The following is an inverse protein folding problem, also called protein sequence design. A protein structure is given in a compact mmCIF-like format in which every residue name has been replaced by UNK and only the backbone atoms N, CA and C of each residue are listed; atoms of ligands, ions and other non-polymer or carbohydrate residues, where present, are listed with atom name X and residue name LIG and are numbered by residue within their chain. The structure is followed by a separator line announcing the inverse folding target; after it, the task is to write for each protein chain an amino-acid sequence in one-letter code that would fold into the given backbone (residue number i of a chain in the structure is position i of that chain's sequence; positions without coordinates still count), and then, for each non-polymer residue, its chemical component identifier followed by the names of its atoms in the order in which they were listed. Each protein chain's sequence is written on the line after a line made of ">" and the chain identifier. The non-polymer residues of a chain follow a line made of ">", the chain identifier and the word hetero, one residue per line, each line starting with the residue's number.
data_IF_534725219763
#
_entry.id   IF_534725219763
#
_cell.length_a   1.000
_cell.length_b   1.000
_cell.length_c   1.000
_cell.angle_alpha   90.00
_cell.angle_beta   90.00
_cell.angle_gamma   90.00
#
_symmetry.space_group_name_H-M   'P 1'
#
loop_
_entity.id
_entity.type
_entity.pdbx_description
1 polymer ?
#
# COMPACT_ATOMS: atom_id res chain seq x y z
N UNK A 1 20.43 -9.31 0.03
CA UNK A 1 19.80 -8.67 -1.31
C UNK A 1 20.51 -8.40 -2.13
N UNK A 2 20.35 -8.56 -3.66
CA UNK A 2 20.92 -8.56 -4.29
C UNK A 2 21.86 -7.40 -4.83
N UNK A 3 20.25 -6.25 -4.42
CA UNK A 3 21.09 -5.01 -5.19
C UNK A 3 22.17 -4.13 -3.72
N UNK A 4 21.75 -5.07 -2.79
CA UNK A 4 22.99 -4.38 -1.86
C UNK A 4 24.56 -5.34 -1.59
N UNK A 5 24.38 -6.30 -2.51
CA UNK A 5 25.75 -7.44 -2.59
C UNK A 5 26.08 -7.02 -4.17
N UNK A 6 25.61 -6.38 -4.94
CA UNK A 6 26.35 -6.05 -6.43
C UNK A 6 26.02 -4.81 -6.64
N UNK A 7 27.08 -4.64 -7.31
CA UNK A 7 27.96 -2.62 -7.38
C UNK A 7 27.32 -2.24 -8.35
N UNK A 8 26.96 -3.30 -9.71
CA UNK A 8 26.14 -3.04 -10.61
C UNK A 8 24.85 -2.11 -10.42
N UNK A 9 24.38 -2.37 -10.02
CA UNK A 9 23.25 -1.90 -9.48
C UNK A 9 22.62 -0.46 -9.02
N UNK A 10 23.70 -0.22 -8.08
CA UNK A 10 24.26 0.96 -7.40
C UNK A 10 24.86 1.80 -8.58
N UNK A 11 25.49 1.69 -9.16
CA UNK A 11 25.95 2.65 -10.46
C UNK A 11 25.11 2.51 -11.30
N UNK A 12 24.48 1.72 -11.60
CA UNK A 12 22.78 2.01 -12.64
C UNK A 12 22.29 3.37 -12.03
N UNK A 13 21.75 2.93 -10.23
CA UNK A 13 20.78 4.33 -9.78
C UNK A 13 21.35 5.01 -10.14
N UNK A 14 22.99 5.19 -9.42
CA UNK A 14 22.96 6.98 -9.22
C UNK A 14 23.22 7.33 -10.71
N UNK A 15 23.51 6.44 -11.83
CA UNK A 15 23.60 7.23 -13.34
C UNK A 15 22.26 7.54 -13.64
N UNK A 16 21.12 6.82 -13.35
CA UNK A 16 20.10 7.39 -13.34
C UNK A 16 19.44 8.67 -12.69
N UNK A 17 19.98 8.36 -11.46
CA UNK A 17 19.32 9.35 -11.02
C UNK A 17 20.15 10.69 -11.49
N UNK A 18 21.81 10.62 -11.97
CA UNK A 18 21.96 11.69 -12.25
C UNK A 18 21.45 12.61 -13.38
N UNK A 19 21.04 11.50 -14.32
CA UNK A 19 20.72 11.51 -15.51
C UNK A 19 19.28 12.53 -15.78
N UNK A 20 18.41 11.91 -14.15
CA UNK A 20 17.15 12.26 -14.58
C UNK A 20 17.20 13.73 -13.72
N UNK A 21 17.98 13.89 -12.89
CA UNK A 21 18.46 16.07 -12.49
C UNK A 21 18.72 16.40 -13.62
N UNK A 22 19.53 16.24 -14.48
CA UNK A 22 19.59 16.95 -15.33
C UNK A 22 18.59 17.14 -16.52
N UNK A 23 17.65 16.66 -16.49
CA UNK A 23 16.19 16.98 -17.32
C UNK A 23 15.32 17.76 -16.42
N UNK A 24 14.51 18.51 -17.50
CA UNK A 24 13.25 19.39 -16.45
C UNK A 24 11.97 18.66 -17.05
N UNK A 25 11.65 18.11 -15.50
CA UNK A 25 10.66 17.07 -15.45
C UNK A 25 9.48 17.91 -14.76
N UNK A 26 9.31 19.12 -15.14
CA UNK A 26 8.41 19.67 -15.88
C UNK A 26 7.30 19.96 -16.66
N UNK A 27 8.37 19.79 -17.88
CA UNK A 27 7.21 19.33 -19.21
C UNK A 27 6.18 18.54 -19.51
N UNK A 28 4.96 18.75 -20.13
CA UNK A 28 4.37 17.83 -20.71
C UNK A 28 4.63 16.83 -21.14
N UNK A 29 6.22 16.32 -21.91
CA UNK A 29 6.65 15.38 -22.56
C UNK A 29 7.32 14.69 -21.33
N UNK A 30 7.57 15.18 -20.39
CA UNK A 30 8.16 14.41 -19.06
C UNK A 30 7.18 13.53 -18.70
N UNK A 31 6.10 13.93 -18.46
CA UNK A 31 5.33 13.78 -17.72
C UNK A 31 4.54 12.21 -18.51
N UNK A 32 4.87 12.22 -19.68
CA UNK A 32 4.04 10.80 -20.41
C UNK A 32 5.00 9.52 -20.77
N UNK A 33 6.23 10.52 -20.46
CA UNK A 33 7.56 9.25 -20.77
C UNK A 33 7.77 8.83 -19.36
N UNK A 34 7.53 9.56 -18.30
CA UNK A 34 7.41 9.21 -16.80
C UNK A 34 6.37 7.38 -17.01
N UNK A 35 5.53 7.59 -17.25
CA UNK A 35 4.27 7.33 -17.23
C UNK A 35 4.59 6.19 -17.94
N UNK A 36 5.20 6.15 -19.33
CA UNK A 36 5.85 4.89 -19.72
C UNK A 36 6.50 4.33 -19.31
N UNK A 37 7.45 4.62 -18.51
CA UNK A 37 8.95 4.22 -17.64
C UNK A 37 8.18 3.60 -16.89
N UNK A 38 7.28 3.67 -16.31
CA UNK A 38 6.80 3.40 -15.06
C UNK A 38 6.12 1.72 -14.99
N UNK A 39 5.37 1.52 -16.52
CA UNK A 39 4.73 0.83 -16.73
C UNK A 39 5.57 -0.14 -17.28
N UNK A 40 6.54 -0.07 -18.18
CA UNK A 40 7.71 -0.58 -18.68
C UNK A 40 8.09 -0.96 -17.16
N UNK A 41 8.67 -0.86 -16.86
CA UNK A 41 9.27 -0.90 -15.09
C UNK A 41 8.31 -1.65 -14.72
N UNK A 42 7.13 -1.50 -14.42
CA UNK A 42 6.77 -2.19 -14.15
C UNK A 42 6.44 -3.98 -14.11
N UNK A 43 6.35 -4.14 -15.79
CA UNK A 43 6.67 -5.22 -16.66
C UNK A 43 7.88 -6.32 -16.48
N UNK A 44 8.80 -5.17 -16.27
CA UNK A 44 10.44 -5.92 -15.83
C UNK A 44 10.32 -6.18 -14.98
N UNK A 45 10.25 -5.43 -13.72
CA UNK A 45 9.97 -5.86 -12.27
C UNK A 45 9.28 -6.66 -11.92
N UNK A 46 8.10 -6.85 -12.74
CA UNK A 46 7.04 -8.20 -12.19
C UNK A 46 7.54 -9.32 -12.70
N UNK A 47 8.01 -9.36 -13.93
CA UNK A 47 8.47 -10.88 -14.67
C UNK A 47 9.92 -10.77 -13.90
N UNK A 48 10.85 -10.15 -13.31
CA UNK A 48 12.14 -11.05 -12.75
C UNK A 48 11.79 -11.44 -11.59
N UNK A 49 10.98 -10.56 -10.84
CA UNK A 49 10.13 -11.04 -9.79
C UNK A 49 10.00 -12.40 -9.56
N UNK A 50 8.81 -12.27 -10.51
CA UNK A 50 8.05 -13.88 -10.73
C UNK A 50 9.36 -14.64 -11.47
N UNK A 51 10.09 -14.53 -12.06
CA UNK A 51 10.95 -15.61 -12.42
C UNK A 51 11.57 -16.30 -11.52
N UNK A 52 12.31 -15.11 -10.55
CA UNK A 52 13.39 -15.49 -9.64
C UNK A 52 12.28 -16.18 -8.82
N UNK A 53 11.37 -16.11 -8.51
CA UNK A 53 10.45 -16.91 -7.34
C UNK A 53 10.19 -18.04 -7.72
N UNK A 54 10.03 -18.68 -9.01
CA UNK A 54 9.42 -20.06 -9.75
C UNK A 54 11.13 -20.28 -9.99
N UNK A 55 12.28 -20.05 -10.23
CA UNK A 55 13.65 -20.57 -9.87
C UNK A 55 13.89 -21.32 -8.54
N UNK A 56 13.02 -20.72 -7.38
CA UNK A 56 13.64 -21.20 -5.98
C UNK A 56 12.33 -21.97 -5.64
N UNK A 57 11.50 -22.90 -6.64
CA UNK A 57 10.73 -23.48 -6.70
C UNK A 57 9.47 -22.95 -5.76
N UNK A 58 9.16 -22.18 -5.81
CA UNK A 58 7.33 -21.89 -5.59
C UNK A 58 6.66 -21.72 -6.13
N UNK A 59 5.61 -22.25 -5.94
CA UNK A 59 4.40 -22.62 -7.11
C UNK A 59 4.22 -21.10 -7.68
N UNK A 60 3.32 -21.27 -8.95
CA UNK A 60 2.83 -20.20 -9.09
C UNK A 60 2.32 -18.84 -9.01
N UNK A 61 1.72 -19.32 -8.37
CA UNK A 61 0.47 -17.95 -7.32
C UNK A 61 1.77 -17.19 -6.63
N UNK A 62 2.29 -17.77 -5.16
CA UNK A 62 3.05 -16.96 -4.74
C UNK A 62 4.41 -15.91 -5.37
N UNK A 63 4.49 -16.79 -6.56
CA UNK A 63 5.59 -16.52 -7.23
C UNK A 63 5.37 -15.11 -7.90
N UNK A 64 3.75 -15.20 -8.55
CA UNK A 64 3.44 -13.80 -8.88
C UNK A 64 3.00 -12.56 -8.21
N UNK A 65 2.25 -13.39 -6.72
CA UNK A 65 2.16 -12.38 -5.89
C UNK A 65 3.94 -11.50 -5.30
N UNK A 66 4.98 -12.43 -5.62
CA UNK A 66 6.12 -11.50 -5.31
C UNK A 66 6.48 -11.05 -6.41
N UNK A 67 6.45 -11.05 -7.66
CA UNK A 67 6.85 -10.41 -8.85
C UNK A 67 6.12 -9.08 -8.69
N UNK A 68 4.36 -9.24 -8.40
CA UNK A 68 3.26 -8.14 -8.49
C UNK A 68 3.85 -7.05 -7.09
N UNK A 69 4.15 -7.84 -5.85
CA UNK A 69 5.05 -6.85 -4.75
C UNK A 69 6.46 -6.17 -5.40
N UNK A 70 7.19 -6.87 -6.14
CA UNK A 70 8.14 -6.37 -6.12
C UNK A 70 8.49 -5.36 -6.94
N UNK A 71 7.40 -5.38 -7.95
CA UNK A 71 6.90 -4.00 -9.14
C UNK A 71 6.36 -2.66 -8.32
N UNK A 72 5.03 -2.94 -7.57
CA UNK A 72 4.41 -2.31 -6.70
C UNK A 72 4.63 -1.77 -5.62
N UNK A 73 5.94 -2.76 -4.90
CA UNK A 73 6.82 -2.16 -3.68
C UNK A 73 7.61 -0.95 -3.99
N UNK A 74 8.16 -0.90 -5.33
CA UNK A 74 8.78 0.05 -6.01
C UNK A 74 8.51 1.84 -5.89
N UNK A 75 7.12 1.40 -6.81
CA UNK A 75 6.21 2.26 -7.00
C UNK A 75 6.02 3.02 -5.83
N UNK A 76 5.44 2.08 -5.22
CA UNK A 76 4.67 2.63 -3.49
C UNK A 76 5.54 3.52 -2.83
N UNK A 77 6.89 3.15 -2.91
CA UNK A 77 8.02 3.91 -2.16
C UNK A 77 8.01 4.81 -2.88
N UNK A 78 8.21 4.71 -3.91
CA UNK A 78 8.51 6.26 -4.55
C UNK A 78 7.36 7.35 -4.57
N UNK A 79 6.16 6.68 -4.29
CA UNK A 79 5.08 7.69 -3.99
C UNK A 79 4.79 8.20 -2.80
N UNK A 80 5.29 7.08 -2.11
CA UNK A 80 5.88 7.72 -0.28
C UNK A 80 6.49 9.07 -0.11
N UNK A 81 7.82 8.53 -0.32
CA UNK A 81 9.09 9.66 -0.43
C UNK A 81 8.55 10.39 -1.02
N UNK A 82 7.50 11.37 -1.94
CA UNK A 82 7.15 12.55 -2.87
C UNK A 82 6.14 12.72 -1.90
N UNK A 83 5.42 12.03 -0.97
CA UNK A 83 4.09 12.32 0.21
C UNK A 83 3.13 12.35 -0.85
N UNK A 84 2.76 11.26 -1.63
CA UNK A 84 1.67 10.98 -1.96
C UNK A 84 1.56 9.57 -2.06
N UNK A 85 0.01 9.51 -2.39
CA UNK A 85 -0.62 8.22 -1.92
C UNK A 85 -0.03 7.44 -3.14
N UNK A 86 0.31 6.46 -2.80
CA UNK A 86 0.62 5.14 -3.69
C UNK A 86 -0.51 4.83 -5.00
N UNK A 87 0.09 4.72 -6.13
CA UNK A 87 -0.75 4.27 -7.31
C UNK A 87 -1.55 3.23 -7.19
N UNK A 88 -1.26 2.64 -6.50
CA UNK A 88 -1.78 1.31 -6.59
C UNK A 88 -3.31 1.18 -5.26
N UNK A 89 -3.13 2.32 -4.11
CA UNK A 89 -4.50 2.34 -4.05
C UNK A 89 -4.64 3.51 -3.84
N UNK A 90 -4.83 4.13 -4.79
CA UNK A 90 -5.20 5.56 -5.56
C UNK A 90 -6.61 5.39 -6.49
N UNK A 91 -7.50 5.61 -6.23
CA UNK A 91 -8.00 6.38 -7.95
C UNK A 91 -8.49 4.73 -8.87
N UNK A 92 -8.94 3.69 -8.45
CA UNK A 92 -8.89 2.60 -9.38
C UNK A 92 -8.19 2.73 -10.66
N UNK A 93 -7.11 2.76 -10.48
CA UNK A 93 -6.36 2.70 -11.57
C UNK A 93 -5.96 1.09 -11.75
N UNK A 94 -6.13 0.39 -12.92
CA UNK A 94 -5.77 -1.06 -13.51
C UNK A 94 -4.34 -1.48 -13.03
N UNK A 95 -3.20 -0.65 -12.18
CA UNK A 95 -2.17 -0.72 -11.84
C UNK A 95 -1.61 -2.24 -11.17
N UNK A 96 -2.33 -2.77 -10.15
CA UNK A 96 -2.17 -4.17 -9.97
C UNK A 96 -2.28 -4.99 -10.71
N UNK A 97 -3.42 -4.61 -11.37
CA UNK A 97 -4.19 -6.03 -12.32
C UNK A 97 -3.34 -5.99 -13.58
N UNK A 98 -2.77 -4.60 -14.06
CA UNK A 98 -1.23 -5.00 -14.86
C UNK A 98 -0.22 -5.83 -14.47
N UNK A 99 0.03 -5.65 -13.66
CA UNK A 99 1.41 -6.59 -12.97
C UNK A 99 1.11 -7.88 -12.64
N UNK A 100 0.00 -8.18 -12.63
CA UNK A 100 -0.96 -9.45 -12.06
C UNK A 100 -1.16 -10.42 -13.53
N UNK A 101 -1.22 -9.09 -15.00
CA UNK A 101 -1.12 -9.97 -15.78
C UNK A 101 0.34 -10.26 -16.55
N UNK A 102 1.01 -9.35 -16.32
CA UNK A 102 2.62 -9.57 -16.54
C UNK A 102 3.33 -10.53 -15.97
N UNK A 103 2.90 -10.52 -14.26
CA UNK A 103 3.46 -11.97 -13.73
C UNK A 103 2.85 -13.66 -14.46
N UNK A 104 1.47 -13.41 -14.53
CA UNK A 104 0.58 -15.05 -15.16
C UNK A 104 1.58 -15.00 -16.73
N UNK A 105 1.99 -14.55 -17.52
CA UNK A 105 2.53 -14.28 -18.62
C UNK A 105 4.07 -15.23 -18.40
N UNK A 106 4.48 -14.13 -17.43
CA UNK A 106 6.15 -14.70 -17.23
C UNK A 106 5.96 -16.17 -16.78
N UNK A 107 4.76 -16.54 -15.82
CA UNK A 107 4.69 -18.14 -15.18
C UNK A 107 4.39 -18.87 -16.89
N UNK A 108 3.48 -18.58 -17.75
CA UNK A 108 3.13 -18.95 -18.58
C UNK A 108 4.54 -19.48 -20.13
N UNK A 109 5.29 -18.67 -19.70
CA UNK A 109 6.56 -19.11 -20.77
C UNK A 109 7.33 -19.35 -19.94
N UNK A 110 7.90 -19.17 -18.78
CA UNK A 110 8.65 -20.37 -18.05
C UNK A 110 8.24 -21.54 -17.74
N UNK A 111 6.70 -22.09 -17.32
CA UNK A 111 6.40 -23.49 -17.30
C UNK A 111 5.90 -24.06 -18.41
N UNK A 112 5.80 -23.38 -19.09
CA UNK A 112 5.14 -23.72 -20.77
C UNK A 112 5.89 -24.08 -22.13
N UNK A 113 6.36 -22.93 -22.00
CA UNK A 113 7.21 -22.81 -22.86
C UNK A 113 8.90 -22.53 -22.78
N UNK A 114 8.75 -22.98 -21.39
CA UNK A 114 10.81 -22.99 -21.33
C UNK A 114 11.65 -21.82 -21.99
N UNK A 115 10.96 -20.86 -22.41
CA UNK A 115 11.36 -19.60 -22.82
C UNK A 115 11.48 -18.27 -21.47
N UNK A 116 11.94 -17.84 -20.50
CA UNK A 116 12.40 -17.33 -19.91
C UNK A 116 12.74 -15.57 -20.82
N UNK A 117 13.17 -15.61 -21.35
CA UNK A 117 13.52 -14.13 -22.30
C UNK A 117 12.15 -13.83 -23.12
N UNK A 118 11.68 -14.58 -23.20
CA UNK A 118 10.69 -14.35 -24.31
C UNK A 118 9.64 -13.81 -23.02
N UNK A 119 9.56 -14.36 -22.32
CA UNK A 119 8.03 -14.08 -21.33
C UNK A 119 8.55 -12.54 -20.43
N UNK A 120 10.00 -12.39 -20.58
CA UNK A 120 10.39 -10.80 -19.95
C UNK A 120 9.52 -10.21 -20.99
N UNK A 121 10.20 -10.32 -21.95
CA UNK A 121 9.71 -9.53 -23.32
C UNK A 121 8.36 -9.14 -23.12
N UNK A 122 7.47 -10.49 -23.41
CA UNK A 122 6.53 -9.77 -23.68
C UNK A 122 5.34 -9.25 -22.24
N UNK A 123 6.03 -9.85 -21.12
CA UNK A 123 5.46 -8.90 -19.87
C UNK A 123 5.85 -7.21 -19.57
N UNK A 124 6.85 -7.08 -19.90
CA UNK A 124 7.21 -5.87 -20.44
C UNK A 124 6.17 -4.76 -21.34
N UNK A 125 6.14 -5.73 -22.58
CA UNK A 125 5.27 -4.68 -23.78
C UNK A 125 4.26 -4.90 -23.47
N UNK A 126 3.38 -6.14 -22.86
CA UNK A 126 2.18 -5.84 -22.30
C UNK A 126 1.75 -4.97 -20.99
N UNK A 127 2.37 -5.29 -20.42
CA UNK A 127 2.47 -4.07 -19.19
C UNK A 127 2.66 -2.55 -19.66
N UNK A 128 3.56 -2.59 -20.76
CA UNK A 128 3.60 -0.87 -21.45
C UNK A 128 2.46 -0.71 -21.93
N UNK A 129 2.02 -1.38 -23.00
CA UNK A 129 0.73 -1.22 -24.07
C UNK A 129 -0.66 -1.44 -23.25
N UNK A 130 -0.43 -2.06 -21.94
CA UNK A 130 -1.91 -2.09 -20.84
C UNK A 130 -1.90 -1.32 -20.34
N UNK A 131 -1.11 -0.43 -19.72
CA UNK A 131 -0.61 0.73 -19.18
C UNK A 131 -0.79 2.17 -19.70
N UNK A 132 -0.54 1.61 -20.68
CA UNK A 132 -0.58 3.14 -21.65
C UNK A 132 -2.29 2.77 -22.18
N UNK A 133 -2.35 2.15 -22.39
CA UNK A 133 -3.90 1.85 -23.22
C UNK A 133 -4.98 2.46 -21.75
N UNK A 134 -5.01 1.66 -20.58
CA UNK A 134 -5.60 2.00 -19.55
C UNK A 134 -5.56 3.40 -18.94
N UNK A 135 -4.57 3.71 -18.94
CA UNK A 135 -4.21 5.69 -19.19
C UNK A 135 -5.02 6.38 -19.75
N UNK A 136 -4.90 6.18 -21.04
CA UNK A 136 -5.57 6.89 -22.43
C UNK A 136 -7.27 6.71 -22.34
N UNK A 137 -7.31 5.54 -22.12
CA UNK A 137 -8.77 5.46 -21.94
C UNK A 137 -9.44 5.43 -20.48
N UNK A 138 -9.16 5.82 -19.85
CA UNK A 138 -9.48 6.25 -18.44
C UNK A 138 -10.02 5.08 -17.81
N UNK A 139 -9.66 3.66 -17.88
CA UNK A 139 -9.67 2.55 -17.51
C UNK A 139 -9.73 3.02 -15.62
N UNK A 140 -11.02 2.51 -15.47
CA UNK A 140 -10.89 2.87 -13.86
C UNK A 140 -11.73 1.10 -13.39
N UNK A 141 -11.40 0.16 -12.39
CA UNK A 141 -11.91 -0.80 -11.62
C UNK A 141 -12.99 -0.02 -11.54
N UNK A 142 -14.32 -0.55 -10.91
CA UNK A 142 -15.26 -0.42 -10.27
C UNK A 142 -14.87 -0.26 -8.94
N UNK A 143 -15.73 1.38 -8.37
CA UNK A 143 -15.21 1.75 -6.74
C UNK A 143 -15.80 0.52 -5.93
N UNK A 144 -15.22 0.10 -4.40
CA UNK A 144 -15.92 -0.40 -3.75
C UNK A 144 -17.29 -0.27 -3.11
N UNK A 145 -18.53 -0.91 -3.50
CA UNK A 145 -19.88 -0.30 -2.85
C UNK A 145 -19.27 0.01 -1.76
N UNK A 146 -19.99 0.99 -1.52
CA UNK A 146 -20.41 1.61 0.12
C UNK A 146 -20.87 0.86 1.04
N UNK A 147 -20.31 -0.25 1.43
CA UNK A 147 -21.35 -1.11 2.26
C UNK A 147 -21.54 -0.12 3.15
N UNK A 148 -22.60 0.66 3.54
CA UNK A 148 -22.99 1.03 4.30
C UNK A 148 -23.75 0.22 5.14
N UNK A 149 -22.88 -0.24 5.97
CA UNK A 149 -23.35 -1.61 7.44
C UNK A 149 -24.32 -0.52 8.26
N UNK A 150 -25.75 -1.28 8.17
CA UNK A 150 -26.59 -0.66 8.54
C UNK A 150 -26.17 -0.85 9.97
N UNK A 151 -25.50 0.13 10.54
CA UNK A 151 -25.16 0.00 12.25
C UNK A 151 -26.63 -1.02 13.28
N UNK A 152 -26.23 -1.86 13.68
CA UNK A 152 -27.69 -2.88 14.25
C UNK A 152 -28.14 -1.71 15.38
N UNK A 153 -29.19 -1.17 15.17
CA UNK A 153 -29.82 -0.46 15.96
C UNK A 153 -29.84 -1.36 17.17
N UNK A 154 -29.07 -1.73 18.23
CA UNK A 154 -28.98 -2.55 19.45
C UNK A 154 -30.14 -1.83 20.20
N UNK A 155 -31.26 -1.79 20.37
CA UNK A 155 -32.17 -1.44 21.74
C UNK A 155 -31.75 -2.00 22.30
N UNK A 156 -30.65 -2.11 23.36
CA UNK A 156 -30.03 -2.07 24.42
C UNK A 156 -31.16 -1.17 25.03
N UNK A 157 -31.95 -1.56 25.88
CA UNK A 157 -33.00 -0.81 26.66
C UNK A 157 -31.97 0.05 28.13
N UNK A 158 -31.86 1.08 27.36
CA UNK A 158 -30.78 2.29 27.87
C UNK A 158 -31.45 2.50 29.11
N UNK A 159 -31.42 1.43 30.29
CA UNK A 159 -31.49 2.07 32.05
C UNK A 159 -31.11 3.64 32.22
N UNK A 160 -31.90 4.46 32.33
CA UNK A 160 -30.92 5.92 31.86
C UNK A 160 -30.37 5.90 33.09
N UNK A 161 -28.84 5.56 33.10
CA UNK A 161 -27.36 6.34 34.06
C UNK A 161 -27.60 7.72 33.48
N UNK A 162 -28.35 8.47 34.42
CA UNK A 162 -28.68 10.06 34.34
C UNK A 162 -27.01 10.42 34.80
N UNK A 163 -26.24 10.41 33.49
CA UNK A 163 -24.76 11.12 33.50
C UNK A 163 -25.30 12.88 33.67
N UNK A 164 -24.64 13.22 34.43
CA UNK A 164 -25.02 14.34 34.02
C UNK A 164 -23.84 15.08 32.91
N UNK A 165 -24.05 16.24 32.41
CA UNK A 165 -23.30 16.95 31.30
C UNK A 165 -21.57 17.03 31.35
N UNK A 166 -20.80 15.76 30.41
CA UNK A 166 -19.51 15.66 30.89
C UNK A 166 -19.00 17.76 30.56
N UNK A 167 -18.89 18.19 30.92
CA UNK A 167 -18.38 19.61 30.56
C UNK A 167 -17.00 19.18 29.59
N UNK A 168 -17.18 19.55 28.58
CA UNK A 168 -16.07 19.49 27.27
C UNK A 168 -14.82 19.83 27.73
N UNK A 169 -13.58 19.09 28.36
CA UNK A 169 -12.37 19.35 27.98
C UNK A 169 -11.93 19.29 26.94
N UNK A 170 -12.23 20.28 25.93
CA UNK A 170 -11.78 20.11 24.61
C UNK A 170 -10.10 20.08 24.32
N UNK A 171 -9.48 19.34 23.77
CA UNK A 171 -8.04 19.75 23.37
C UNK A 171 -8.10 20.35 22.00
N UNK A 172 -7.26 21.26 22.42
CA UNK A 172 -7.31 22.47 21.46
C UNK A 172 -6.10 22.60 20.02
N UNK A 173 -6.43 21.85 18.99
CA UNK A 173 -4.55 21.95 18.46
C UNK A 173 -3.50 22.80 18.73
N UNK A 174 -2.69 23.04 19.36
CA UNK A 174 -1.76 24.20 19.87
C UNK A 174 -1.17 24.58 21.11
N UNK A 175 -1.71 23.83 21.85
CA UNK A 175 -1.81 23.75 23.51
C UNK A 175 -0.89 22.49 23.70
N UNK A 176 0.34 22.44 24.41
CA UNK A 176 1.06 20.85 24.66
C UNK A 176 -0.17 20.58 25.60
N UNK A 177 -0.05 18.87 25.25
CA UNK A 177 -0.87 18.11 26.15
C UNK A 177 -0.51 18.04 27.72
N UNK A 178 0.60 18.66 27.96
CA UNK A 178 0.77 18.52 29.38
C UNK A 178 0.30 19.17 30.69
N UNK A 179 -0.59 20.48 30.22
CA UNK A 179 -1.06 21.20 31.18
C UNK A 179 -2.96 20.45 31.65
N UNK A 180 -3.06 19.86 30.93
CA UNK A 180 -4.66 19.32 30.93
C UNK A 180 -4.32 17.80 30.91
N UNK A 181 -3.68 17.61 31.00
CA UNK A 181 -3.44 15.48 31.84
C UNK A 181 -3.61 15.84 33.23
N UNK A 182 -5.13 16.07 34.27
CA UNK A 182 -5.31 15.87 35.21
C UNK A 182 -4.48 14.46 35.75
N UNK A 183 -3.70 14.50 36.43
CA UNK A 183 -2.75 13.38 36.86
C UNK A 183 -3.60 12.43 38.07
N UNK A 184 -4.23 11.69 37.65
CA UNK A 184 -4.94 11.16 38.07
C UNK A 184 -4.17 10.03 39.85
N UNK A 185 -4.37 10.76 40.99
CA UNK A 185 -3.23 10.80 41.84
C UNK A 185 -3.73 9.07 42.62
N UNK A 186 -2.57 8.78 42.98
CA UNK A 186 -2.30 7.55 43.23
C UNK A 186 -3.89 7.24 44.59
N UNK A 187 -4.11 7.79 45.83
CA UNK A 187 -5.40 8.40 45.98
C UNK A 187 -6.77 8.08 45.38
N UNK A 188 -6.90 8.70 44.53
CA UNK A 188 -8.14 8.59 43.67
C UNK A 188 -8.27 6.75 42.98
N UNK A 189 -7.12 6.53 42.36
CA UNK A 189 -7.18 4.61 42.20
C UNK A 189 -7.87 3.98 43.30
N UNK A 190 -6.48 4.31 44.53
CA UNK A 190 -7.29 3.28 45.58
C UNK A 190 -8.58 3.20 46.30
N UNK A 191 -8.74 4.67 45.86
CA UNK A 191 -10.38 4.71 46.46
C UNK A 191 -11.29 3.97 45.04
N UNK A 192 -10.94 4.25 43.93
CA UNK A 192 -11.75 3.48 42.87
C UNK A 192 -11.61 1.63 43.05
N UNK A 193 -10.32 1.07 43.41
CA UNK A 193 -10.02 -0.14 43.58
C UNK A 193 -11.36 -0.35 44.88
N UNK A 194 -10.96 0.27 46.09
CA UNK A 194 -11.81 -0.02 46.78
C UNK A 194 -13.76 0.16 46.79
N UNK A 195 -13.95 1.25 45.94
CA UNK A 195 -15.34 0.87 46.00
C UNK A 195 -15.59 -0.21 44.66
N UNK A 196 -14.92 -0.68 43.99
CA UNK A 196 -15.01 -2.06 43.09
C UNK A 196 -14.68 -3.21 43.86
N UNK A 197 -14.24 -3.44 44.73
CA UNK A 197 -14.14 -4.81 45.47
C UNK A 197 -15.49 -4.36 46.24
N UNK A 198 -15.98 -3.74 47.17
CA UNK A 198 -17.01 -3.74 48.11
C UNK A 198 -18.77 -4.06 46.91
N UNK A 199 -18.52 -3.37 45.31
CA UNK A 199 -19.62 -3.77 44.71
C UNK A 199 -19.74 -5.44 44.23
N UNK A 200 -18.25 -5.99 44.14
CA UNK A 200 -18.26 -7.70 43.74
C UNK A 200 -19.15 -8.26 45.28
N UNK A 201 -18.20 -7.60 46.37
CA UNK A 201 -18.89 -8.57 47.66
C UNK A 201 -20.22 -8.44 47.73
N UNK A 202 -20.74 -6.98 47.45
CA UNK A 202 -22.48 -7.23 47.56
C UNK A 202 -23.29 -7.82 46.23
N UNK A 203 -22.58 -8.55 45.30
CA UNK A 203 -23.03 -9.70 44.53
C UNK A 203 -22.86 -11.06 44.67
N UNK A 204 -22.14 -11.16 45.80
CA UNK A 204 -21.87 -12.49 46.19
C UNK A 204 -22.62 -13.03 47.32
#
# INVERSE_FOLDING_TARGET
>A
PVALTDAGYWVGVLAAAAVAYTIDLGSRWADRLLIVLDFVGMGAWTATGTLKALGLGLHWLPAVALGVTTAVGGGAIRDIMVNRIPAVFGGNSLYATIAVIGGAEMVVFQELLHRPNVGMGVAIVTCGVLGILSRWRNWRLPAPVDLTVPRPKLRLGRRRIRRGPLKEQGWTPGEPLTRNLETVTPEQIRRHRRRRRRRVRDRA
#
